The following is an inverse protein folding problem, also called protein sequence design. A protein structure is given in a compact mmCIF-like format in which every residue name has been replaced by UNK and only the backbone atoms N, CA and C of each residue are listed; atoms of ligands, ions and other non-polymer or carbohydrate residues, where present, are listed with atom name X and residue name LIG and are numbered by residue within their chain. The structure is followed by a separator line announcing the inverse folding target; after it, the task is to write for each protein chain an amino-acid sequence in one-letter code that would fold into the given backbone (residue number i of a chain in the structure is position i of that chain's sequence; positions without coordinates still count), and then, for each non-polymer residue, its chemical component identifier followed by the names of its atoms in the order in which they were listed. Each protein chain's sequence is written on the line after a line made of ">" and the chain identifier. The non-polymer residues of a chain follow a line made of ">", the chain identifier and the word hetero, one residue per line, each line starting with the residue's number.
data_IF_381060866560
#
_entry.id   IF_381060866560
#
_cell.length_a   1.000
_cell.length_b   1.000
_cell.length_c   1.000
_cell.angle_alpha   90.00
_cell.angle_beta   90.00
_cell.angle_gamma   90.00
#
_symmetry.space_group_name_H-M   'P 1'
#
loop_
_entity.id
_entity.type
_entity.pdbx_description
1 polymer ?
#
# COMPACT_ATOMS: atom_id res chain seq x y z
N UNK A 1 12.08 9.96 32.85
CA UNK A 1 10.80 8.66 33.29
C UNK A 1 9.83 8.96 32.39
N UNK A 2 9.99 8.72 30.88
CA UNK A 2 9.02 9.00 29.99
C UNK A 2 9.29 8.26 28.35
N UNK A 3 10.10 7.78 28.51
CA UNK A 3 10.39 6.72 27.58
C UNK A 3 9.91 5.23 27.29
N UNK A 4 9.67 4.58 28.09
CA UNK A 4 8.75 3.33 28.35
C UNK A 4 7.57 2.91 27.70
N UNK A 5 6.53 4.15 27.91
CA UNK A 5 5.40 4.62 26.50
C UNK A 5 5.47 4.83 25.32
N UNK A 6 6.84 5.03 24.58
CA UNK A 6 6.90 5.35 23.20
C UNK A 6 7.53 3.82 22.91
N UNK A 7 8.18 3.18 23.35
CA UNK A 7 8.68 1.70 23.66
C UNK A 7 7.29 0.58 22.88
N UNK A 8 6.64 0.98 23.99
CA UNK A 8 5.03 0.09 23.50
C UNK A 8 4.88 0.24 22.15
N UNK A 9 4.56 1.75 21.80
CA UNK A 9 3.89 1.87 20.90
C UNK A 9 4.92 1.58 19.59
N UNK A 10 6.29 1.87 19.41
CA UNK A 10 7.09 1.41 18.50
C UNK A 10 7.25 -0.57 18.19
N UNK A 11 6.99 -0.86 19.54
CA UNK A 11 6.72 -2.51 19.49
C UNK A 11 5.74 -3.38 18.58
N UNK A 12 4.71 -2.54 19.61
CA UNK A 12 3.47 -2.84 18.42
C UNK A 12 3.77 -2.43 16.80
N UNK A 13 3.75 -1.49 16.53
CA UNK A 13 3.79 -0.78 15.18
C UNK A 13 5.10 -1.68 14.41
N UNK A 14 6.02 -2.03 15.08
CA UNK A 14 6.81 -2.77 14.72
C UNK A 14 6.54 -4.61 13.89
N UNK A 15 5.99 -4.93 15.29
CA UNK A 15 5.55 -6.43 15.24
C UNK A 15 4.33 -6.14 14.07
N UNK A 16 3.38 -5.61 14.08
CA UNK A 16 1.72 -5.75 13.20
C UNK A 16 2.55 -4.80 11.67
N UNK A 17 2.80 -3.81 12.05
CA UNK A 17 2.94 -2.84 10.87
C UNK A 17 4.10 -3.07 10.15
N UNK A 18 4.98 -4.11 10.74
CA UNK A 18 6.19 -4.31 9.30
C UNK A 18 6.41 -6.38 9.74
N UNK A 19 6.63 -6.80 11.06
CA UNK A 19 7.13 -7.58 10.86
C UNK A 19 5.79 -8.92 10.27
N UNK A 20 5.13 -9.02 10.86
CA UNK A 20 3.59 -9.28 10.23
C UNK A 20 2.94 -9.28 9.06
N UNK A 21 3.05 -8.26 8.09
CA UNK A 21 2.77 -7.37 7.31
C UNK A 21 3.82 -7.99 6.14
N UNK A 22 5.01 -8.34 6.14
CA UNK A 22 5.74 -8.89 5.62
C UNK A 22 5.96 -10.20 5.43
N UNK A 23 5.74 -10.96 6.59
CA UNK A 23 5.74 -12.63 7.03
C UNK A 23 4.43 -12.94 5.71
N UNK A 24 3.25 -11.87 5.54
CA UNK A 24 1.72 -12.09 5.04
C UNK A 24 2.11 -12.10 3.70
N UNK A 25 2.68 -10.61 3.65
CA UNK A 25 3.14 -10.36 1.62
C UNK A 25 4.23 -11.51 1.35
N UNK A 26 5.15 -11.98 1.66
CA UNK A 26 6.31 -13.28 1.56
C UNK A 26 5.13 -14.31 1.40
N UNK A 27 4.36 -14.83 2.06
CA UNK A 27 3.60 -15.82 1.85
C UNK A 27 1.90 -15.75 0.84
N UNK A 28 1.68 -14.90 0.77
CA UNK A 28 1.13 -14.31 -0.38
C UNK A 28 1.59 -14.01 -1.88
N UNK A 29 3.05 -14.28 -1.89
CA UNK A 29 3.99 -13.86 -3.44
C UNK A 29 4.10 -15.50 -3.44
N UNK A 30 4.39 -16.02 -2.14
CA UNK A 30 4.40 -17.84 -3.00
C UNK A 30 3.78 -18.67 -3.40
N UNK A 31 2.32 -18.10 -2.77
CA UNK A 31 1.28 -18.51 -3.32
C UNK A 31 0.11 -18.13 -4.44
N UNK A 32 0.83 -16.82 -5.12
CA UNK A 32 -0.18 -16.34 -5.57
C UNK A 32 0.68 -15.46 -6.90
N UNK A 33 0.23 -14.98 -7.61
CA UNK A 33 0.76 -14.28 -8.73
C UNK A 33 1.15 -12.82 -8.65
N UNK A 34 2.06 -12.60 -9.13
CA UNK A 34 2.80 -11.32 -9.16
C UNK A 34 1.75 -9.99 -9.55
N UNK A 35 0.76 -10.51 -10.29
CA UNK A 35 -0.40 -9.53 -10.34
C UNK A 35 -1.19 -9.02 -8.93
N UNK A 36 -1.31 -10.56 -8.21
CA UNK A 36 -2.04 -10.01 -6.99
C UNK A 36 -1.43 -9.36 -6.04
N UNK A 37 0.50 -9.77 -5.78
CA UNK A 37 1.28 -9.02 -5.09
C UNK A 37 0.68 -7.09 -5.47
N UNK A 38 0.69 -7.32 -6.63
CA UNK A 38 1.32 -5.67 -7.33
C UNK A 38 -0.33 -4.73 -6.16
N UNK A 39 -1.38 -5.29 -6.73
CA UNK A 39 -2.45 -4.83 -5.84
C UNK A 39 -2.36 -4.29 -4.78
N UNK A 40 -1.58 -4.80 -4.12
CA UNK A 40 -1.43 -4.80 -2.62
C UNK A 40 -0.97 -3.59 -2.32
N UNK A 41 -0.15 -3.05 -3.45
CA UNK A 41 0.90 -1.81 -3.67
C UNK A 41 0.06 -0.78 -3.88
N UNK A 42 -0.91 -1.21 -5.00
CA UNK A 42 -1.98 -0.02 -5.68
C UNK A 42 -3.35 0.65 -4.62
N UNK A 43 -3.39 -0.83 -3.55
CA UNK A 43 -4.18 0.04 -3.12
C UNK A 43 -3.72 0.90 -1.98
N UNK A 44 -2.43 0.81 -1.21
CA UNK A 44 -1.71 1.92 -0.61
C UNK A 44 -1.81 3.16 -0.52
N UNK A 45 -1.98 3.79 -1.87
CA UNK A 45 -2.38 5.28 -1.86
C UNK A 45 -4.29 5.00 -1.95
N UNK A 46 -4.74 4.89 -2.12
CA UNK A 46 -6.14 4.53 -1.71
C UNK A 46 -6.71 4.27 -0.25
N UNK A 47 -5.87 3.44 0.84
CA UNK A 47 -5.86 2.90 1.73
C UNK A 47 -5.39 4.61 3.06
N UNK A 48 -4.58 4.88 2.44
CA UNK A 48 -3.49 6.09 3.25
C UNK A 48 -4.80 7.66 2.71
N UNK A 49 -5.11 7.88 2.02
CA UNK A 49 -6.41 8.43 1.65
C UNK A 49 -7.72 8.70 2.41
N UNK A 50 -7.90 7.39 2.59
CA UNK A 50 -9.17 6.69 3.31
C UNK A 50 -8.68 7.39 4.79
N UNK A 51 -7.73 6.88 5.08
CA UNK A 51 -7.26 7.00 6.97
C UNK A 51 -7.26 8.68 6.81
N UNK A 52 -6.50 9.16 6.10
CA UNK A 52 -6.03 10.81 6.12
C UNK A 52 -7.85 11.33 6.12
N UNK A 53 -9.07 10.86 5.61
CA UNK A 53 -10.46 11.91 5.64
C UNK A 53 -10.76 11.18 6.99
N UNK A 54 -10.56 9.54 7.60
CA UNK A 54 -10.78 9.14 8.76
C UNK A 54 -10.54 10.10 9.85
N UNK A 55 -9.28 10.62 9.69
CA UNK A 55 -8.51 11.22 11.12
C UNK A 55 -9.00 12.98 10.78
N UNK A 56 -9.69 13.33 10.12
CA UNK A 56 -10.10 14.56 9.98
C UNK A 56 -9.28 15.64 8.72
N UNK A 57 -8.33 14.88 8.79
CA UNK A 57 -7.58 15.73 7.73
C UNK A 57 -8.79 16.69 6.50
N UNK A 58 -7.97 17.51 6.35
CA UNK A 58 -8.73 18.68 5.03
C UNK A 58 -8.32 17.63 3.87
N UNK A 59 -8.48 16.67 2.89
CA UNK A 59 -8.17 16.28 2.05
C UNK A 59 -8.85 17.48 1.08
N UNK A 60 -7.85 17.97 0.42
CA UNK A 60 -7.89 19.12 -0.71
C UNK A 60 -8.40 17.75 -1.90
N UNK A 61 -9.66 18.72 -2.53
CA UNK A 61 -9.52 17.90 -4.10
C UNK A 61 -8.50 17.73 -4.89
N UNK A 62 -7.46 18.31 -4.79
CA UNK A 62 -6.40 18.52 -5.30
C UNK A 62 -5.43 16.57 -5.28
N UNK A 63 -5.51 16.40 -3.80
CA UNK A 63 -4.91 15.15 -3.21
C UNK A 63 -5.85 14.23 -4.65
N UNK A 64 -7.35 13.89 -4.39
CA UNK A 64 -7.64 13.14 -5.47
C UNK A 64 -7.28 13.05 -7.17
N UNK A 65 -7.05 14.48 -7.22
CA UNK A 65 -5.98 14.43 -8.74
C UNK A 65 -5.06 13.77 -8.97
N UNK A 66 -3.66 13.78 -7.53
CA UNK A 66 -2.88 13.04 -7.52
C UNK A 66 -2.96 11.79 -7.49
N UNK A 67 -3.93 11.03 -6.41
CA UNK A 67 -4.38 9.98 -6.55
C UNK A 67 -4.67 8.78 -7.88
N UNK A 68 -5.35 9.70 -8.43
CA UNK A 68 -5.61 9.34 -10.07
C UNK A 68 -5.17 9.52 -11.06
N UNK A 69 -3.78 10.68 -11.21
CA UNK A 69 -2.65 10.20 -11.49
C UNK A 69 -1.53 9.25 -11.12
N UNK A 70 -1.28 8.97 -9.87
CA UNK A 70 -0.79 7.73 -9.74
C UNK A 70 -1.11 6.18 -10.05
N UNK A 71 -2.39 6.12 -9.93
CA UNK A 71 -3.31 5.17 -10.49
C UNK A 71 -3.57 5.00 -11.89
N UNK A 72 -3.83 5.98 -12.80
CA UNK A 72 -3.09 6.03 -14.15
C UNK A 72 -1.88 5.41 -14.65
N UNK A 73 -0.48 6.25 -13.71
CA UNK A 73 0.93 5.55 -14.32
C UNK A 73 0.80 4.27 -13.77
N UNK A 74 0.29 4.07 -13.12
CA UNK A 74 0.15 2.67 -12.48
C UNK A 74 -0.51 1.52 -13.28
N UNK A 75 -1.51 1.69 -13.76
CA UNK A 75 -2.14 0.98 -15.04
C UNK A 75 -1.66 0.88 -16.41
N UNK A 76 -0.52 2.16 -16.69
CA UNK A 76 -0.38 2.07 -17.44
C UNK A 76 0.92 0.99 -17.93
N UNK A 77 1.82 0.82 -16.49
CA UNK A 77 2.73 0.97 -16.27
C UNK A 77 2.87 -1.34 -16.56
N UNK A 78 1.62 -1.35 -15.97
CA UNK A 78 0.99 -2.45 -15.59
C UNK A 78 0.21 -3.66 -17.12
N UNK A 79 -0.23 -2.33 -17.65
CA UNK A 79 -0.84 -2.52 -18.83
C UNK A 79 0.42 -3.09 -20.26
N UNK A 80 1.56 -2.70 -20.33
CA UNK A 80 2.78 -3.31 -20.87
C UNK A 80 3.32 -4.86 -20.49
N UNK A 81 3.26 -4.95 -19.21
CA UNK A 81 3.96 -6.03 -18.76
C UNK A 81 2.35 -7.18 -19.65
N UNK A 82 1.71 -7.06 -20.12
CA UNK A 82 0.80 -7.78 -20.70
C UNK A 82 0.97 -7.62 -22.21
N UNK A 83 2.06 -7.72 -23.04
CA UNK A 83 2.11 -7.91 -24.43
C UNK A 83 1.71 -9.42 -24.60
N UNK A 84 0.86 -9.72 -25.95
CA UNK A 84 0.63 -10.77 -25.99
C UNK A 84 1.91 -11.82 -26.72
N UNK A 85 2.23 -12.57 -25.98
CA UNK A 85 3.23 -13.83 -26.63
C UNK A 85 2.05 -14.15 -27.99
N UNK A 86 2.16 -14.05 -29.12
CA UNK A 86 2.57 -14.23 -30.41
C UNK A 86 3.25 -15.27 -30.67
N UNK A 87 2.76 -16.35 -30.48
CA UNK A 87 3.25 -17.98 -31.00
C UNK A 87 4.39 -18.56 -30.55
#
# INVERSE_FOLDING_TARGET
>A
MATLPSLGYVSILAIFGTALSVIIFNVLIRNTNALFASSVTYLIPVVAMGWGVLDGENVQLSHFLWIVLILLGVYLVNKKAKAPETH
#
